data_IF_047459786673
#
_entry.id   IF_047459786673
#
_cell.length_a   1.000
_cell.length_b   1.000
_cell.length_c   1.000
_cell.angle_alpha   90.00
_cell.angle_beta   90.00
_cell.angle_gamma   90.00
#
_symmetry.space_group_name_H-M   'P 1'
#
loop_
_entity.id
_entity.type
_entity.pdbx_description
1 polymer ?
#
# COMPACT_ATOMS: atom_id res chain seq x y z
N UNK A 1 3.64 8.49 -11.00
CA UNK A 1 1.83 8.99 -11.57
C UNK A 1 1.42 8.81 -9.92
N UNK A 2 1.65 7.75 -9.12
CA UNK A 2 1.24 7.61 -7.92
C UNK A 2 1.52 7.99 -6.98
N UNK A 3 2.45 8.72 -6.61
CA UNK A 3 3.17 9.44 -5.92
C UNK A 3 2.58 11.35 -6.26
N UNK A 4 2.11 11.47 -7.26
CA UNK A 4 1.66 12.97 -7.84
C UNK A 4 0.28 12.55 -7.57
N UNK A 5 -0.40 11.96 -7.68
CA UNK A 5 -1.84 11.93 -7.00
C UNK A 5 -1.89 11.80 -5.61
N UNK A 6 -1.00 11.47 -4.82
CA UNK A 6 -1.02 10.74 -3.45
C UNK A 6 -0.64 12.17 -2.79
N UNK A 7 -0.09 12.99 -4.03
CA UNK A 7 0.39 14.60 -3.08
C UNK A 7 -0.36 15.07 -2.88
N UNK A 8 -1.71 15.09 -3.41
CA UNK A 8 -3.17 16.22 -3.73
C UNK A 8 -4.33 15.44 -2.98
N UNK A 9 -3.62 14.24 -2.50
CA UNK A 9 -5.13 13.23 -1.73
C UNK A 9 -4.34 11.83 -0.81
N UNK A 10 -5.18 12.32 0.50
CA UNK A 10 -5.42 11.12 1.16
C UNK A 10 -4.76 9.67 0.61
N UNK A 11 -6.15 9.64 0.00
CA UNK A 11 -5.98 8.23 -0.57
C UNK A 11 -6.33 8.20 -2.09
N UNK A 12 -5.94 6.94 -3.07
CA UNK A 12 -5.86 7.03 -4.47
C UNK A 12 -6.88 7.78 -5.17
N UNK A 13 -8.56 6.95 -4.88
CA UNK A 13 -9.33 7.56 -5.39
C UNK A 13 -10.02 9.16 -4.69
N UNK A 14 -8.83 9.94 -3.92
CA UNK A 14 -9.52 11.15 -3.15
C UNK A 14 -9.62 11.07 -1.68
N UNK A 15 -10.27 11.76 -1.04
CA UNK A 15 -10.56 12.00 0.37
C UNK A 15 -10.77 10.70 1.17
N UNK A 16 -11.45 9.72 0.82
CA UNK A 16 -11.93 8.29 1.35
C UNK A 16 -11.28 7.20 0.77
N UNK A 17 -10.93 6.35 2.17
CA UNK A 17 -10.51 4.71 1.35
C UNK A 17 -11.33 3.99 0.75
N UNK A 18 -10.89 3.25 -0.19
CA UNK A 18 -11.59 2.85 -1.11
C UNK A 18 -11.07 1.74 -1.73
N UNK A 19 -11.93 0.76 -2.52
CA UNK A 19 -11.13 -0.04 -3.43
C UNK A 19 -9.76 0.09 -4.27
N UNK A 20 -9.79 1.42 -4.53
CA UNK A 20 -8.64 1.44 -5.43
C UNK A 20 -7.35 1.61 -4.15
N UNK A 21 -7.53 1.37 -2.80
CA UNK A 21 -6.47 2.13 -2.21
C UNK A 21 -5.78 0.61 -2.04
N UNK A 22 -6.80 -0.63 -1.82
CA UNK A 22 -6.85 -1.73 -1.88
C UNK A 22 -6.10 -2.68 -2.75
N UNK A 23 -6.67 -2.27 -3.92
CA UNK A 23 -6.21 -2.92 -5.43
C UNK A 23 -4.13 -2.61 -5.37
N UNK A 24 -4.28 -1.00 -4.88
CA UNK A 24 -2.86 -0.49 -5.14
C UNK A 24 -1.58 -0.84 -4.24
N UNK A 25 -2.37 -1.22 -3.09
CA UNK A 25 -1.66 -1.56 -2.31
C UNK A 25 -1.59 -3.14 -1.90
N UNK A 26 -2.33 -4.07 -2.49
CA UNK A 26 -2.11 -5.55 -2.79
C UNK A 26 -0.85 -5.56 -4.18
N UNK A 27 -0.62 -4.83 -5.01
CA UNK A 27 0.51 -4.42 -5.92
C UNK A 27 2.12 -3.92 -5.12
N UNK A 28 1.89 -3.42 -3.99
CA UNK A 28 2.99 -3.01 -3.37
C UNK A 28 3.65 -3.50 -2.01
N UNK A 29 2.46 -4.50 -1.39
CA UNK A 29 3.09 -5.08 0.11
C UNK A 29 4.29 -5.90 0.45
N UNK A 30 4.25 -6.49 -1.01
CA UNK A 30 5.43 -7.26 -0.98
C UNK A 30 6.46 -6.85 -1.87
N UNK A 31 6.64 -5.47 -2.29
CA UNK A 31 7.67 -4.62 -3.11
C UNK A 31 9.00 -5.41 -2.86
N UNK A 32 9.64 -5.74 -1.82
CA UNK A 32 11.12 -6.30 -1.60
C UNK A 32 10.99 -7.47 -2.43
N UNK A 33 10.43 -7.68 -2.99
CA UNK A 33 10.79 -9.10 -3.80
C UNK A 33 11.33 -8.71 -5.16
N UNK A 34 11.07 -8.18 -5.54
CA UNK A 34 10.81 -7.06 -6.60
C UNK A 34 12.26 -5.82 -6.22
N UNK A 35 12.86 -5.63 -5.57
CA UNK A 35 13.74 -4.51 -5.22
C UNK A 35 13.18 -2.80 -5.11
N UNK A 36 12.11 -2.70 -5.31
CA UNK A 36 11.53 -1.75 -5.29
C UNK A 36 11.52 -0.71 -3.60
N UNK A 37 12.05 -0.04 -4.44
CA UNK A 37 12.63 1.47 -2.85
C UNK A 37 11.43 2.58 -2.95
N UNK A 38 10.84 3.17 -2.12
CA UNK A 38 9.49 3.79 -1.89
C UNK A 38 10.69 5.46 -2.02
N UNK A 39 11.77 5.30 -1.36
CA UNK A 39 12.98 7.00 -0.80
C UNK A 39 12.40 7.91 -1.89
N UNK A 40 12.05 7.56 -3.22
CA UNK A 40 11.88 8.80 -4.39
C UNK A 40 10.56 9.10 -4.37
N UNK A 41 9.38 8.24 -3.63
CA UNK A 41 8.00 8.42 -3.54
C UNK A 41 7.64 8.88 -2.02
N UNK A 42 7.55 9.93 -1.77
CA UNK A 42 7.10 10.03 -0.08
C UNK A 42 6.04 10.02 0.13
N UNK A 43 4.78 10.43 -0.74
CA UNK A 43 3.42 10.64 -0.90
C UNK A 43 3.36 9.05 -0.68
N UNK A 44 3.66 8.31 -1.94
CA UNK A 44 3.69 6.47 -1.94
C UNK A 44 4.06 6.07 -0.15
N UNK A 45 5.13 6.55 0.26
CA UNK A 45 5.81 5.82 1.43
C UNK A 45 4.61 6.08 2.45
N UNK A 46 4.44 7.82 2.86
CA UNK A 46 3.01 8.15 3.60
C UNK A 46 1.70 6.78 3.78
N UNK A 47 1.27 6.76 2.64
CA UNK A 47 0.32 5.98 1.76
C UNK A 47 0.13 4.50 2.58
N UNK A 48 1.78 3.92 1.98
CA UNK A 48 2.31 2.71 2.12
C UNK A 48 2.25 2.53 3.81
N UNK A 49 2.59 3.59 4.33
CA UNK A 49 2.47 3.33 5.82
C UNK A 49 1.48 2.70 6.71
N UNK A 50 0.46 3.90 6.23
CA UNK A 50 -0.84 3.89 6.78
C UNK A 50 -1.70 2.96 6.34
N UNK A 51 -1.65 2.69 5.32
CA UNK A 51 -2.12 1.03 4.65
C UNK A 51 -1.71 -0.36 5.33
N UNK A 52 -0.42 -0.13 5.26
CA UNK A 52 -0.16 -1.67 6.27
C UNK A 52 -0.60 -1.00 7.84
N UNK A 53 -0.28 -0.26 8.64
CA UNK A 53 -0.84 -0.22 9.70
C UNK A 53 -3.08 -0.64 10.00
N UNK A 54 -3.35 -0.60 8.79
CA UNK A 54 -4.44 -0.81 9.20
C UNK A 54 -4.87 -2.49 9.81
N UNK A 55 -5.56 -2.16 10.52
CA UNK A 55 -5.75 -4.07 11.14
C UNK A 55 -6.07 -4.80 10.01
N UNK A 56 -6.91 -4.88 9.35
CA UNK A 56 -7.93 -5.14 8.05
C UNK A 56 -6.87 -5.67 6.89
N UNK A 57 -5.71 -4.97 7.15
CA UNK A 57 -4.54 -5.23 6.15
C UNK A 57 -3.22 -5.98 6.35
N UNK A 58 -3.07 -5.82 8.10
CA UNK A 58 -2.29 -7.08 8.83
C UNK A 58 -3.32 -8.61 8.68
N UNK A 59 -4.44 -8.32 9.34
CA UNK A 59 -5.04 -9.52 9.18
C UNK A 59 -5.28 -10.19 7.40
N UNK A 60 -5.42 -9.78 6.63
CA UNK A 60 -5.30 -9.75 5.21
C UNK A 60 -3.62 -10.70 4.74
N UNK A 61 -2.65 -10.03 5.27
CA UNK A 61 -1.63 -10.32 4.72
C UNK A 61 -0.90 -11.54 5.70
N UNK A 62 -1.38 -11.87 7.22
CA UNK A 62 -1.16 -13.13 8.06
C UNK A 62 -1.93 -13.79 7.27
N UNK A 63 -3.15 -13.60 6.64
CA UNK A 63 -3.61 -14.80 6.27
C UNK A 63 -3.54 -15.04 4.74
N UNK A 64 -2.60 -14.18 3.94
CA UNK A 64 -1.88 -14.99 2.75
C UNK A 64 -0.35 -15.70 3.00
N UNK A 65 0.30 -15.36 4.09
CA UNK A 65 1.41 -15.68 4.32
C UNK A 65 1.10 -17.10 4.99
N UNK A 66 -0.20 -16.83 5.44
CA UNK A 66 -0.02 -18.59 5.96
C UNK A 66 -0.64 -19.55 5.18
N UNK A 67 -0.96 -18.80 3.68
CA UNK A 67 -1.38 -20.17 2.54
C UNK A 67 -0.05 -20.12 1.78
N UNK A 68 1.21 -19.24 1.73
CA UNK A 68 2.09 -19.21 1.52
C UNK A 68 3.46 -18.91 2.29
N UNK A 69 4.13 -19.34 3.30
CA UNK A 69 4.88 -19.23 3.48
C UNK A 69 6.43 -18.70 3.12
N UNK A 70 7.03 -17.53 4.01
CA UNK A 70 8.52 -16.83 3.11
C UNK A 70 9.23 -17.42 3.41
#
# INVERSE_FOLDING_TARGET
MLDKILANHEFVAGEAFSIADIAHFGWLWRREFAGVSLEKAPNVARWFDEMAARPAVQHAIERVDALAPR
#
